data_IF_349320871125
#
_entry.id   IF_349320871125
#
_cell.length_a   1.000
_cell.length_b   1.000
_cell.length_c   1.000
_cell.angle_alpha   90.00
_cell.angle_beta   90.00
_cell.angle_gamma   90.00
#
_symmetry.space_group_name_H-M   'P 1'
#
loop_
_entity.id
_entity.type
_entity.pdbx_description
1 polymer ?
#
# COMPACT_ATOMS: atom_id res chain seq x y z
N UNK A 1 2.96 -3.24 -18.04
CA UNK A 1 3.36 -2.46 -16.97
C UNK A 1 4.05 -1.36 -16.60
N UNK A 2 3.46 -1.19 -15.49
CA UNK A 2 3.75 0.93 -15.11
C UNK A 2 5.00 1.26 -14.60
N UNK A 3 5.34 -0.34 -13.95
CA UNK A 3 6.71 -0.04 -13.34
C UNK A 3 7.13 0.70 -14.66
N UNK A 4 8.03 1.78 -14.78
CA UNK A 4 9.15 1.91 -15.43
C UNK A 4 10.43 2.70 -14.74
N UNK A 5 11.39 2.02 -14.91
CA UNK A 5 12.90 1.75 -14.23
C UNK A 5 13.26 3.19 -14.67
N UNK A 6 12.74 4.08 -14.93
CA UNK A 6 13.06 5.34 -15.43
C UNK A 6 12.73 7.11 -14.54
N UNK A 7 11.45 6.36 -13.97
CA UNK A 7 11.20 7.68 -13.12
C UNK A 7 12.02 7.41 -11.86
N UNK A 8 11.75 9.09 -10.84
CA UNK A 8 12.28 8.90 -9.87
C UNK A 8 11.51 7.85 -8.71
N UNK A 9 12.49 6.87 -8.14
CA UNK A 9 12.29 5.95 -7.47
C UNK A 9 11.71 6.46 -5.93
N UNK A 10 11.07 5.43 -5.06
CA UNK A 10 10.80 6.30 -3.52
C UNK A 10 12.19 6.49 -2.73
N UNK A 11 12.13 7.23 -1.67
CA UNK A 11 13.64 7.04 -0.99
C UNK A 11 13.08 6.78 0.17
N UNK A 12 14.08 6.21 0.92
CA UNK A 12 14.12 5.21 2.56
C UNK A 12 15.11 6.10 2.90
N UNK A 13 15.05 7.25 4.29
CA UNK A 13 15.84 7.95 5.09
C UNK A 13 16.32 6.77 6.60
N UNK A 14 18.04 6.69 6.31
CA UNK A 14 18.61 6.57 7.38
C UNK A 14 18.78 7.65 8.23
N UNK A 15 18.87 7.37 10.12
CA UNK A 15 18.98 8.79 10.59
C UNK A 15 20.27 8.18 10.93
N UNK A 16 21.58 9.35 10.59
CA UNK A 16 22.36 8.64 11.54
C UNK A 16 22.65 9.22 12.73
N UNK A 17 24.08 8.60 13.04
CA UNK A 17 23.91 9.19 14.26
C UNK A 17 24.52 10.65 15.06
N UNK A 18 24.98 11.20 13.90
CA UNK A 18 24.59 12.59 13.49
C UNK A 18 23.75 13.76 14.03
N UNK A 19 22.86 13.01 13.76
CA UNK A 19 21.30 13.68 13.39
C UNK A 19 20.90 13.69 11.95
N UNK A 20 21.68 13.24 11.11
CA UNK A 20 21.52 13.74 9.29
C UNK A 20 20.95 12.45 9.15
N UNK A 21 19.46 12.82 8.03
CA UNK A 21 18.97 11.93 7.40
C UNK A 21 19.61 11.71 5.84
N UNK A 22 19.68 10.54 5.85
CA UNK A 22 20.55 10.09 3.95
C UNK A 22 19.43 9.34 3.49
N UNK A 23 19.27 9.20 1.95
CA UNK A 23 18.43 8.25 1.43
C UNK A 23 19.90 7.45 1.11
N UNK A 24 18.73 6.17 1.88
CA UNK A 24 19.37 4.75 1.15
C UNK A 24 18.70 3.83 0.27
N UNK A 25 17.75 4.35 -0.18
CA UNK A 25 16.41 3.49 -0.85
C UNK A 25 17.27 2.54 -2.11
N UNK A 26 18.25 3.01 -2.83
CA UNK A 26 19.16 2.52 -4.02
C UNK A 26 20.23 1.63 -3.33
N UNK A 27 20.75 2.08 -2.16
CA UNK A 27 21.50 1.17 -1.56
C UNK A 27 20.78 -0.51 -1.11
N UNK A 28 19.85 -0.52 -0.69
CA UNK A 28 19.25 -1.44 0.30
C UNK A 28 17.82 -1.54 -0.81
N UNK A 29 17.76 -1.36 -2.21
CA UNK A 29 16.66 -2.23 -2.88
C UNK A 29 15.76 -1.62 -2.58
N UNK A 30 14.82 -0.58 -2.16
CA UNK A 30 13.31 0.01 -2.09
C UNK A 30 13.29 0.75 -2.99
N UNK A 31 14.14 1.61 -3.84
CA UNK A 31 13.73 2.33 -4.84
C UNK A 31 12.88 2.50 -6.01
N UNK A 32 11.22 1.59 -5.45
CA UNK A 32 10.22 1.29 -6.31
C UNK A 32 9.81 2.53 -7.51
N UNK A 33 9.99 2.45 -8.64
CA UNK A 33 9.44 3.20 -9.68
C UNK A 33 8.07 4.10 -9.91
N UNK A 34 7.46 3.61 -8.61
CA UNK A 34 5.56 3.32 -8.80
C UNK A 34 5.43 4.22 -8.70
N UNK A 35 4.09 4.63 -8.64
CA UNK A 35 3.07 5.78 -7.99
C UNK A 35 3.22 5.71 -6.61
N UNK A 36 3.79 6.14 -5.92
CA UNK A 36 3.65 5.24 -4.53
C UNK A 36 2.72 6.39 -3.94
N UNK A 37 2.20 5.65 -3.12
CA UNK A 37 0.90 6.71 -2.15
C UNK A 37 1.31 6.93 -0.76
N UNK A 38 1.59 5.38 -0.39
CA UNK A 38 1.58 4.91 1.43
C UNK A 38 2.70 4.14 1.54
N UNK A 39 2.59 3.88 2.63
CA UNK A 39 3.40 2.50 3.11
C UNK A 39 2.86 1.71 4.51
N UNK A 40 3.11 0.65 4.97
CA UNK A 40 2.96 -0.29 6.41
C UNK A 40 4.30 -0.85 6.24
N UNK A 41 4.43 -1.08 7.84
CA UNK A 41 5.42 -1.83 8.49
C UNK A 41 5.42 -2.58 9.16
N UNK A 42 5.82 -3.98 9.18
CA UNK A 42 5.38 -4.86 10.24
C UNK A 42 6.57 -6.10 9.64
N UNK A 43 6.37 -6.97 11.05
CA UNK A 43 6.85 -8.31 10.94
C UNK A 43 6.36 -9.29 9.89
N UNK A 44 6.57 -9.46 8.95
CA UNK A 44 5.68 -10.31 8.00
C UNK A 44 5.67 -11.93 8.48
N UNK A 45 6.73 -12.59 8.49
CA UNK A 45 7.50 -13.89 8.98
C UNK A 45 8.09 -14.40 10.40
N UNK A 46 7.36 -13.19 11.25
CA UNK A 46 8.07 -13.62 12.52
C UNK A 46 9.64 -13.37 12.56
N UNK A 47 10.40 -13.51 11.99
CA UNK A 47 11.76 -13.15 12.17
C UNK A 47 12.66 -12.24 12.75
N UNK A 48 11.91 -10.66 13.66
CA UNK A 48 12.26 -10.25 14.47
C UNK A 48 12.47 -9.08 13.34
N UNK A 49 12.35 -8.82 12.56
CA UNK A 49 12.95 -7.66 11.19
C UNK A 49 11.77 -7.14 10.67
N UNK A 50 11.77 -6.06 10.44
CA UNK A 50 10.24 -5.02 10.25
C UNK A 50 10.49 -5.02 8.83
N UNK A 51 9.70 -5.71 7.87
CA UNK A 51 9.03 -5.56 6.08
C UNK A 51 8.62 -4.32 6.04
N UNK A 52 8.18 -3.91 4.65
CA UNK A 52 8.20 -2.88 3.97
C UNK A 52 6.71 -2.74 2.69
N UNK A 53 6.02 -2.66 2.97
CA UNK A 53 4.90 -2.71 2.26
C UNK A 53 4.48 -1.33 1.65
N UNK A 54 4.73 -0.92 0.26
CA UNK A 54 4.39 0.12 -0.50
C UNK A 54 3.28 -0.24 -1.25
N UNK A 55 2.22 0.58 -1.02
CA UNK A 55 0.99 1.22 -2.06
C UNK A 55 1.41 2.22 -2.88
N UNK A 56 1.11 1.59 -4.14
CA UNK A 56 1.07 2.15 -5.52
C UNK A 56 -0.12 2.20 -6.38
N UNK A 57 -0.19 3.36 -7.21
CA UNK A 57 -1.51 3.03 -8.53
C UNK A 57 -1.12 2.10 -9.19
N UNK A 58 -1.80 1.37 -8.88
CA UNK A 58 -1.64 -0.54 -9.86
C UNK A 58 -0.51 -1.31 -9.11
N UNK A 59 0.40 -1.61 -9.25
CA UNK A 59 1.55 -2.82 -8.41
C UNK A 59 1.85 -2.27 -7.12
N UNK A 60 1.72 -2.76 -6.01
CA UNK A 60 2.13 -2.54 -4.80
C UNK A 60 3.23 -2.95 -4.93
N UNK A 61 3.77 -3.14 -3.85
CA UNK A 61 5.43 -3.66 -3.52
C UNK A 61 5.66 -4.20 -1.67
N UNK A 62 5.90 -5.29 -1.91
CA UNK A 62 6.49 -6.39 -0.24
C UNK A 62 7.73 -6.33 -0.39
N UNK A 63 8.28 -5.64 0.42
CA UNK A 63 9.46 -6.08 0.49
C UNK A 63 10.03 -6.81 1.86
N UNK A 64 10.19 -7.99 1.61
CA UNK A 64 11.22 -8.81 2.88
C UNK A 64 12.14 -8.07 3.50
N UNK A 65 12.59 -7.76 4.27
CA UNK A 65 14.45 -7.18 5.35
C UNK A 65 15.07 -8.52 5.58
N UNK A 66 16.10 -8.17 4.67
CA UNK A 66 17.31 -9.35 4.74
C UNK A 66 18.39 -9.11 5.64
N UNK A 67 17.99 -8.12 6.37
CA UNK A 67 19.06 -7.26 7.54
C UNK A 67 20.27 -6.74 7.23
N UNK A 68 21.31 -7.21 6.89
CA UNK A 68 22.72 -6.39 6.08
C UNK A 68 22.41 -6.97 4.67
N UNK A 69 21.09 -7.63 4.43
CA UNK A 69 21.97 -8.03 3.27
C UNK A 69 20.10 -6.74 2.17
N UNK A 70 19.74 -6.05 3.06
CA UNK A 70 18.84 -4.89 2.63
C UNK A 70 17.19 -5.52 2.44
N UNK A 71 16.87 -4.98 1.33
CA UNK A 71 15.61 -5.73 1.00
C UNK A 71 15.42 -6.29 -0.24
N UNK A 72 14.36 -7.37 -0.27
CA UNK A 72 14.13 -8.25 -1.46
C UNK A 72 13.01 -7.99 -1.57
N UNK A 73 11.91 -7.59 -3.09
CA UNK A 73 11.08 -7.70 -3.24
C UNK A 73 10.27 -9.13 -3.44
N UNK A 74 9.16 -9.66 -2.68
CA UNK A 74 8.46 -10.47 -2.89
C UNK A 74 7.54 -10.67 -3.34
N UNK A 75 6.87 -9.53 -3.71
CA UNK A 75 5.55 -9.32 -3.65
C UNK A 75 4.70 -10.02 -4.72
N UNK A 76 5.83 -10.77 -5.79
CA UNK A 76 4.95 -12.42 -6.67
C UNK A 76 4.88 -13.02 -5.90
N UNK A 77 5.10 -13.63 -5.07
CA UNK A 77 5.08 -15.07 -4.52
C UNK A 77 4.60 -15.00 -2.86
N UNK A 78 4.24 -13.48 -2.52
CA UNK A 78 3.30 -13.21 -1.57
C UNK A 78 1.93 -12.82 -1.91
N UNK A 79 1.63 -12.53 -3.11
CA UNK A 79 0.33 -12.71 -3.94
C UNK A 79 -0.21 -10.94 -3.75
N UNK A 80 0.40 -10.42 -3.32
CA UNK A 80 0.04 -8.82 -2.49
C UNK A 80 0.18 -7.81 -3.32
N UNK A 81 0.06 -7.89 -4.77
CA UNK A 81 0.58 -7.12 -5.56
C UNK A 81 -0.99 -5.73 -5.97
N UNK A 82 -1.96 -6.49 -6.04
CA UNK A 82 -2.67 -5.47 -5.72
C UNK A 82 -3.44 -5.07 -7.21
N UNK A 83 -4.15 -4.12 -8.14
CA UNK A 83 -4.26 -3.53 -9.25
C UNK A 83 -4.97 -2.14 -9.06
N UNK A 84 -5.17 -2.13 -7.67
CA UNK A 84 -5.63 -0.31 -7.73
C UNK A 84 -5.28 0.75 -7.64
N UNK A 85 -5.77 1.77 -7.34
CA UNK A 85 -5.22 2.93 -6.39
C UNK A 85 -5.53 2.87 -5.07
N UNK A 86 -4.25 2.30 -4.61
CA UNK A 86 -3.57 2.10 -3.25
C UNK A 86 -3.44 3.48 -2.51
N UNK A 87 -4.28 3.98 -1.68
CA UNK A 87 -4.23 4.68 -1.23
C UNK A 87 -2.98 4.60 0.46
N UNK A 88 -3.10 3.62 1.11
CA UNK A 88 -2.92 3.44 2.42
C UNK A 88 -2.61 1.81 2.67
N UNK A 89 -2.16 1.10 3.56
CA UNK A 89 -2.11 -0.16 4.28
C UNK A 89 -2.03 0.27 5.77
N UNK A 90 -2.18 -1.59 6.21
CA UNK A 90 -1.96 -1.56 7.59
C UNK A 90 -2.00 -2.87 8.24
N UNK A 91 -0.88 -2.90 8.38
CA UNK A 91 -0.62 -4.34 9.21
C UNK A 91 -1.44 -4.67 10.57
N UNK A 92 -1.91 -5.85 11.18
CA UNK A 92 -2.99 -6.13 11.53
C UNK A 92 -3.03 -7.73 12.53
N UNK A 93 -2.84 -8.47 13.09
CA UNK A 93 -3.10 -9.73 13.54
C UNK A 93 -4.75 -10.12 14.02
N UNK A 94 -5.64 -9.87 12.86
CA UNK A 94 -7.07 -9.84 12.78
C UNK A 94 -7.65 -11.53 13.67
N UNK A 95 -7.34 -12.22 13.46
CA UNK A 95 -7.76 -13.71 14.01
C UNK A 95 -6.30 -14.45 15.11
N UNK A 96 -6.05 -13.60 15.22
CA UNK A 96 -5.30 -13.70 16.75
C UNK A 96 -3.93 -15.01 16.58
N UNK A 97 -3.80 -15.42 15.57
CA UNK A 97 -3.18 -16.38 15.12
C UNK A 97 -1.50 -16.08 14.95
N UNK A 98 -1.14 -15.12 15.59
CA UNK A 98 0.56 -14.49 15.66
C UNK A 98 1.11 -14.04 14.25
N UNK A 99 0.36 -14.28 13.40
CA UNK A 99 0.96 -13.80 11.86
C UNK A 99 0.28 -12.60 11.37
N UNK A 100 0.94 -11.20 11.45
CA UNK A 100 0.10 -9.98 10.76
C UNK A 100 -0.52 -10.30 9.29
N UNK A 101 -1.48 -9.58 9.53
CA UNK A 101 -2.28 -9.84 8.18
C UNK A 101 -1.92 -8.34 7.59
N UNK A 102 -2.78 -7.97 5.98
CA UNK A 102 -2.51 -6.86 5.38
C UNK A 102 -3.79 -6.25 5.30
N UNK A 103 -4.37 -4.93 5.65
CA UNK A 103 -5.57 -4.60 4.98
C UNK A 103 -4.93 -3.00 3.92
N UNK A 104 -5.84 -3.47 2.76
CA UNK A 104 -5.30 -2.13 1.70
C UNK A 104 -6.11 -1.38 1.57
N UNK A 105 -6.26 -0.26 1.50
CA UNK A 105 -7.50 1.07 1.20
C UNK A 105 -6.96 1.32 -0.33
N UNK A 106 -8.60 1.18 -1.20
CA UNK A 106 -7.97 1.58 -2.18
C UNK A 106 -8.93 3.12 -3.00
N UNK A 107 -8.65 3.99 -3.48
CA UNK A 107 -8.92 4.95 -3.56
C UNK A 107 -10.11 4.97 -4.45
N UNK A 108 -9.98 5.06 -5.88
CA UNK A 108 -10.98 5.29 -6.62
C UNK A 108 -10.46 4.61 -8.19
N UNK A 109 -11.52 3.78 -8.83
CA UNK A 109 -11.44 3.19 -10.41
C UNK A 109 -10.40 4.03 -10.83
N UNK A 110 -9.11 4.36 -11.36
CA UNK A 110 -8.93 4.59 -12.66
C UNK A 110 -8.33 4.33 -13.40
N UNK A 111 -8.28 5.14 -14.31
CA UNK A 111 -7.40 4.37 -15.71
C UNK A 111 -6.96 5.51 -16.16
N UNK A 112 -5.42 5.93 -16.67
CA UNK A 112 -4.71 6.76 -17.00
C UNK A 112 -5.27 6.41 -18.33
N UNK A 113 -5.56 5.42 -19.25
CA UNK A 113 -5.57 5.27 -20.87
C UNK A 113 -7.16 6.04 -21.18
N UNK A 114 -8.09 5.87 -19.93
CA UNK A 114 -9.56 6.52 -20.11
C UNK A 114 -9.92 7.23 -19.36
N UNK A 115 -9.27 8.12 -19.44
CA UNK A 115 -9.52 9.56 -17.94
C UNK A 115 -11.17 9.95 -18.17
N UNK A 116 -11.59 10.12 -16.73
CA UNK A 116 -12.75 10.74 -17.15
C UNK A 116 -12.65 12.08 -17.64
N UNK A 117 -13.71 12.31 -18.91
CA UNK A 117 -13.64 13.67 -19.11
C UNK A 117 -14.30 14.59 -18.30
N UNK A 118 -14.15 15.04 -16.92
CA UNK A 118 -14.54 15.90 -15.85
C UNK A 118 -13.79 17.23 -16.54
N UNK A 119 -14.78 18.44 -16.27
CA UNK A 119 -14.55 19.78 -16.29
C UNK A 119 -15.04 19.93 -15.34
N UNK A 120 -13.72 20.41 -14.19
CA UNK A 120 -14.00 20.82 -13.08
C UNK A 120 -13.67 22.61 -12.73
N UNK A 121 -14.77 23.36 -12.96
CA UNK A 121 -14.59 24.90 -12.60
C UNK A 121 -15.38 25.12 -11.27
N UNK A 122 -14.15 25.32 -10.87
CA UNK A 122 -14.90 26.00 -9.41
C UNK A 122 -15.58 27.23 -9.57
N UNK A 123 -15.42 27.74 -8.28
CA UNK A 123 -16.61 29.14 -8.14
C UNK A 123 -15.93 30.18 -8.83
N UNK A 124 -16.27 30.78 -9.67
CA UNK A 124 -15.79 31.78 -10.60
C UNK A 124 -14.59 31.43 -11.62
N UNK A 125 -14.99 30.28 -12.21
CA UNK A 125 -14.36 30.20 -13.78
C UNK A 125 -13.23 29.62 -13.52
N UNK A 126 -12.01 29.74 -12.22
CA UNK A 126 -11.02 28.99 -12.16
C UNK A 126 -11.13 27.19 -12.05
N UNK A 127 -10.48 27.09 -13.40
CA UNK A 127 -10.01 25.57 -13.63
C UNK A 127 -9.26 25.16 -12.21
N UNK A 128 -9.53 24.10 -11.78
CA UNK A 128 -8.64 23.54 -10.87
C UNK A 128 -9.00 21.57 -11.33
N UNK A 129 -8.21 21.13 -10.52
CA UNK A 129 -8.09 19.60 -10.54
C UNK A 129 -9.40 18.86 -9.78
N UNK A 130 -10.21 17.78 -10.51
CA UNK A 130 -11.17 17.02 -10.30
C UNK A 130 -11.06 16.04 -8.99
N UNK A 131 -11.76 16.38 -8.09
CA UNK A 131 -11.54 15.49 -7.10
C UNK A 131 -12.40 14.06 -7.75
N UNK A 132 -12.68 13.06 -6.85
CA UNK A 132 -13.56 11.78 -6.66
C UNK A 132 -14.78 12.46 -7.29
N UNK A 133 -15.26 13.25 -7.01
CA UNK A 133 -16.66 13.50 -7.46
C UNK A 133 -17.11 13.14 -9.34
N UNK A 134 -18.15 11.78 -9.20
CA UNK A 134 -18.66 11.39 -10.55
C UNK A 134 -17.44 10.32 -10.33
N UNK A 135 -16.56 10.01 -9.80
CA UNK A 135 -15.64 8.75 -9.95
C UNK A 135 -16.81 7.54 -8.96
N UNK A 136 -16.00 6.18 -9.29
CA UNK A 136 -16.09 4.95 -8.83
C UNK A 136 -15.27 4.65 -8.10
N UNK A 137 -15.54 4.85 -6.60
CA UNK A 137 -14.90 4.32 -5.65
C UNK A 137 -14.26 2.88 -5.76
N UNK A 138 -12.85 2.45 -5.58
CA UNK A 138 -12.39 1.05 -5.69
C UNK A 138 -12.47 0.07 -4.54
N UNK A 139 -12.31 -0.94 -4.21
CA UNK A 139 -12.40 -1.92 -3.35
C UNK A 139 -11.54 -2.25 -2.37
N UNK A 140 -11.51 -2.03 -1.06
CA UNK A 140 -10.27 -2.33 -0.49
C UNK A 140 -10.53 -3.95 -0.23
N UNK A 141 -9.19 -3.89 -0.08
CA UNK A 141 -8.50 -5.55 -0.06
C UNK A 141 -7.93 -5.90 1.22
N UNK A 142 -8.55 -7.16 1.69
CA UNK A 142 -8.09 -7.65 3.10
C UNK A 142 -7.19 -8.92 2.91
N UNK A 143 -5.82 -8.90 3.30
CA UNK A 143 -4.92 -10.50 2.87
C UNK A 143 -4.53 -10.99 4.76
N UNK A 144 -5.01 -12.08 4.03
CA UNK A 144 -4.72 -12.75 5.35
C UNK A 144 -3.11 -13.72 5.37
N UNK A 145 -2.75 -13.27 5.70
CA UNK A 145 -0.94 -13.90 6.12
C UNK A 145 -1.25 -15.38 6.67
N UNK A 146 -1.04 -16.65 5.88
CA UNK A 146 -0.58 -17.90 6.56
C UNK A 146 0.59 -18.60 6.30
N UNK A 147 1.15 -17.42 7.15
CA UNK A 147 3.07 -17.57 7.76
C UNK A 147 3.94 -17.45 6.96
N UNK A 148 5.10 -17.41 6.78
CA UNK A 148 6.17 -16.99 6.10
C UNK A 148 6.34 -16.38 5.10
N UNK A 149 5.38 -15.17 4.95
CA UNK A 149 4.63 -13.78 4.41
C UNK A 149 4.20 -14.09 2.89
N UNK A 150 3.38 -15.30 3.14
CA UNK A 150 2.17 -15.53 2.37
C UNK A 150 0.80 -15.61 2.60
N UNK A 151 0.31 -14.92 1.43
CA UNK A 151 -0.82 -13.95 1.78
C UNK A 151 -1.79 -14.54 1.13
N UNK A 152 -3.39 -14.45 1.33
CA UNK A 152 -4.67 -15.05 1.04
C UNK A 152 -5.52 -13.91 0.77
N UNK A 153 -5.81 -13.74 -0.21
CA UNK A 153 -7.24 -12.60 -0.14
C UNK A 153 -8.07 -13.23 0.30
N UNK A 154 -8.77 -12.61 1.78
CA UNK A 154 -10.09 -13.02 2.48
C UNK A 154 -10.98 -11.71 1.97
N UNK A 155 -11.12 -10.95 1.56
CA UNK A 155 -12.00 -9.52 0.78
C UNK A 155 -13.47 -10.45 1.29
N UNK A 156 -13.55 -10.92 0.82
CA UNK A 156 -15.64 -11.47 0.43
C UNK A 156 -15.68 -12.04 1.25
N UNK A 157 -15.02 -13.05 2.24
CA UNK A 157 -15.42 -13.78 3.69
C UNK A 157 -14.90 -13.06 4.83
N UNK A 158 -14.30 -12.26 4.72
CA UNK A 158 -14.03 -11.16 6.13
C UNK A 158 -15.23 -10.09 6.26
N UNK A 159 -16.32 -10.42 5.25
CA UNK A 159 -17.14 -9.11 5.32
C UNK A 159 -16.94 -7.77 5.21
N UNK A 160 -15.54 -7.67 5.37
CA UNK A 160 -15.15 -5.91 4.70
C UNK A 160 -14.87 -5.97 2.92
N UNK A 161 -15.25 -4.05 3.17
CA UNK A 161 -14.96 -3.89 1.84
C UNK A 161 -15.98 -4.47 0.42
N UNK A 162 -17.29 -4.77 0.59
CA UNK A 162 -17.83 -5.42 -0.23
C UNK A 162 -18.67 -4.08 -1.82
N UNK A 163 -18.48 -3.02 -1.10
CA UNK A 163 -19.40 -1.69 -1.20
C UNK A 163 -17.85 -1.00 -2.22
N UNK A 164 -18.49 -0.51 -3.25
CA UNK A 164 -17.68 0.42 -4.19
C UNK A 164 -17.74 1.38 -3.82
N UNK A 165 -19.01 2.54 -3.09
CA UNK A 165 -19.38 3.64 -2.57
C UNK A 165 -18.08 4.15 -1.76
N UNK A 166 -17.16 4.01 -1.35
CA UNK A 166 -16.51 4.51 -0.36
C UNK A 166 -15.00 4.70 -1.22
N UNK A 167 -14.28 5.76 -0.88
CA UNK A 167 -12.99 6.30 -1.72
C UNK A 167 -12.07 5.95 -0.39
N UNK A 168 -11.39 4.85 -0.16
CA UNK A 168 -10.25 4.37 1.04
C UNK A 168 -9.23 5.57 1.13
N UNK A 169 -9.11 6.27 1.78
CA UNK A 169 -7.65 7.06 2.01
C UNK A 169 -6.79 7.08 3.04
N UNK A 170 -7.23 6.20 4.20
CA UNK A 170 -6.01 6.55 5.52
C UNK A 170 -7.02 5.17 6.05
N UNK A 171 -6.00 4.12 6.65
CA UNK A 171 -6.53 3.03 7.92
C UNK A 171 -5.69 3.17 9.39
N UNK A 172 -6.33 3.06 10.08
CA UNK A 172 -5.82 2.68 11.50
C UNK A 172 -6.86 1.34 12.24
N UNK A 173 -5.91 0.52 12.06
CA UNK A 173 -6.27 -1.01 12.93
C UNK A 173 -6.34 -0.26 14.47
N UNK A 174 -7.55 -0.58 15.43
CA UNK A 174 -7.31 -0.54 16.75
C UNK A 174 -8.41 -1.69 17.17
N UNK A 175 -8.03 -2.72 18.48
CA UNK A 175 -8.65 -3.65 19.29
C UNK A 175 -9.38 -2.05 20.14
N UNK A 176 -10.64 -2.20 20.37
CA UNK A 176 -11.59 -1.06 20.81
C UNK A 176 -12.05 -1.09 22.65
N UNK A 177 -12.46 -2.95 22.03
CA UNK A 177 -13.12 -3.11 22.91
C UNK A 177 -12.06 -4.48 23.90
N UNK A 178 -10.61 -4.38 23.42
CA UNK A 178 -9.89 -5.07 24.54
C UNK A 178 -9.89 -6.46 24.11
N UNK A 179 -10.80 -7.12 23.26
CA UNK A 179 -10.83 -8.52 22.75
C UNK A 179 -9.83 -9.55 22.10
N UNK A 180 -8.94 -8.63 21.55
CA UNK A 180 -7.90 -8.92 20.51
C UNK A 180 -8.01 -8.47 18.94
#
# INVERSE_FOLDING_TARGET
TYRTKSGPGNSLYENGSDGIFRDVANKVDVDDAGWGAGCAVGDIDNDGRRDLYVTNYRENVLYRNLGEGGFKDITNISGVAGDGFSAAAAFLDYDNDGDIDLYVTNYVQFDLANKPKTNCDYVGGIKTYCGPLGMIGDKDVFYRNDGDGRFVDVTAISGIGTSNDYFGLGIVPADYDGDG
#
